data_IF_032056878554
#
_entry.id   IF_032056878554
#
_cell.length_a   1.000
_cell.length_b   1.000
_cell.length_c   1.000
_cell.angle_alpha   90.00
_cell.angle_beta   90.00
_cell.angle_gamma   90.00
#
_symmetry.space_group_name_H-M   'P 1'
#
loop_
_entity.id
_entity.type
_entity.pdbx_description
1 polymer ?
#
# COMPACT_ATOMS: atom_id res chain seq x y z
N UNK A 1 -5.77 -15.80 -11.52
CA UNK A 1 -6.83 -16.72 -11.33
C UNK A 1 -8.01 -15.79 -11.67
N UNK A 2 -8.61 -16.22 -12.58
CA UNK A 2 -9.62 -14.87 -13.23
C UNK A 2 -11.16 -16.15 -13.31
N UNK A 3 -11.60 -16.49 -12.36
CA UNK A 3 -12.65 -17.38 -12.10
C UNK A 3 -14.22 -17.07 -11.36
N UNK A 4 -14.14 -15.82 -10.46
CA UNK A 4 -14.86 -14.97 -9.72
C UNK A 4 -14.81 -13.87 -9.76
N UNK A 5 -16.04 -13.24 -10.73
CA UNK A 5 -15.80 -11.64 -11.31
C UNK A 5 -15.27 -10.64 -10.20
N UNK A 6 -14.24 -9.75 -10.56
CA UNK A 6 -13.79 -8.84 -9.50
C UNK A 6 -12.67 -9.33 -8.80
N UNK A 7 -11.40 -9.27 -8.78
CA UNK A 7 -10.18 -9.32 -7.89
C UNK A 7 -10.45 -8.97 -6.78
N UNK A 8 -10.79 -9.29 -5.69
CA UNK A 8 -10.78 -9.09 -4.51
C UNK A 8 -9.68 -8.45 -3.14
N UNK A 9 -8.35 -8.35 -4.26
CA UNK A 9 -7.44 -7.75 -3.78
C UNK A 9 -6.61 -6.79 -5.27
N UNK A 10 -6.31 -5.89 -4.79
CA UNK A 10 -5.29 -5.47 -5.87
C UNK A 10 -3.93 -5.18 -5.02
N UNK A 11 -2.98 -5.33 -6.02
CA UNK A 11 -1.55 -4.89 -6.04
C UNK A 11 -1.71 -3.02 -5.81
N UNK A 12 -0.97 -2.12 -5.33
CA UNK A 12 -0.92 -0.89 -5.42
C UNK A 12 1.00 -0.70 -5.12
N UNK A 13 1.70 0.52 -5.80
CA UNK A 13 2.14 1.14 -5.16
C UNK A 13 2.55 1.82 -4.04
N UNK A 14 3.82 1.87 -3.16
CA UNK A 14 3.84 2.63 -1.96
C UNK A 14 4.77 3.27 -2.05
N UNK A 15 4.52 4.82 -1.51
CA UNK A 15 5.86 5.72 -1.23
C UNK A 15 5.54 6.06 0.20
N UNK A 16 6.28 5.39 0.97
CA UNK A 16 6.60 5.12 2.29
C UNK A 16 7.61 6.60 2.90
N UNK A 17 7.23 7.21 3.55
CA UNK A 17 8.75 8.02 4.76
C UNK A 17 9.79 6.88 4.82
N UNK A 18 11.02 7.54 4.98
CA UNK A 18 12.26 6.63 5.06
C UNK A 18 12.65 6.62 6.87
N UNK A 19 11.54 7.10 7.15
CA UNK A 19 11.88 6.96 8.84
C UNK A 19 10.94 5.81 9.19
N UNK A 20 10.33 5.20 7.73
CA UNK A 20 9.07 4.22 8.63
C UNK A 20 9.43 3.38 9.05
N UNK A 21 8.48 2.55 10.31
CA UNK A 21 9.24 1.36 10.46
C UNK A 21 9.15 0.25 9.29
N UNK A 22 8.16 0.41 8.29
CA UNK A 22 7.11 -0.14 7.48
C UNK A 22 8.20 -1.26 7.11
N UNK A 23 7.88 -2.53 6.94
CA UNK A 23 8.79 -3.92 5.85
C UNK A 23 7.71 -4.01 5.49
N UNK A 24 8.52 -5.58 4.87
CA UNK A 24 7.38 -6.59 3.99
C UNK A 24 6.74 -7.35 5.38
N UNK A 25 5.39 -7.82 4.93
CA UNK A 25 4.95 -8.61 6.35
C UNK A 25 3.76 -6.85 6.96
N UNK A 26 4.50 -5.91 6.77
CA UNK A 26 3.27 -4.81 7.71
C UNK A 26 1.91 -4.91 6.94
N UNK A 27 1.12 -4.60 8.44
CA UNK A 27 -0.21 -4.20 7.85
C UNK A 27 -0.47 -3.38 8.05
N UNK A 28 -1.43 -2.62 6.62
CA UNK A 28 -1.81 -1.49 6.67
C UNK A 28 -3.47 -1.17 6.63
N UNK A 29 -3.63 0.02 7.67
CA UNK A 29 -4.98 0.64 7.77
C UNK A 29 -5.45 2.11 7.05
N UNK A 30 -6.77 1.89 7.33
CA UNK A 30 -7.46 2.84 6.80
C UNK A 30 -9.02 2.87 7.83
N UNK A 31 -8.62 4.01 8.60
CA UNK A 31 -10.10 4.71 9.82
C UNK A 31 -9.87 3.13 10.45
N UNK A 32 -8.84 2.78 11.32
CA UNK A 32 -8.86 1.40 12.23
C UNK A 32 -9.38 0.29 11.35
N UNK A 33 -9.46 -0.23 10.32
CA UNK A 33 -9.96 -0.92 9.41
C UNK A 33 -8.79 -1.55 8.79
N UNK A 34 -8.09 -2.65 8.91
CA UNK A 34 -7.00 -3.63 8.07
C UNK A 34 -7.07 -3.70 6.72
N UNK A 35 -6.70 -3.36 6.01
CA UNK A 35 -6.94 -3.38 4.51
C UNK A 35 -5.87 -4.18 3.75
N UNK A 36 -5.10 -4.51 3.92
CA UNK A 36 -3.80 -5.54 3.45
C UNK A 36 -2.43 -5.37 4.04
N UNK A 37 -1.47 -5.73 3.52
CA UNK A 37 -0.39 -5.63 3.77
C UNK A 37 1.22 -5.54 2.56
N UNK A 38 1.86 -4.80 2.85
CA UNK A 38 3.60 -4.79 2.17
C UNK A 38 3.47 -6.13 1.37
N UNK A 39 3.75 -6.36 0.59
CA UNK A 39 4.20 -7.53 0.14
C UNK A 39 5.75 -7.06 -0.24
N UNK A 40 6.02 -6.40 -0.49
CA UNK A 40 7.45 -5.65 -0.60
C UNK A 40 8.08 -4.48 -0.58
N UNK A 41 9.30 -4.50 -0.12
CA UNK A 41 9.77 -2.70 0.37
C UNK A 41 11.07 -2.67 -0.01
N UNK A 42 11.68 -1.39 -0.38
CA UNK A 42 12.85 -1.63 -1.39
C UNK A 42 13.10 -0.08 -1.33
N UNK A 43 14.38 0.41 -0.88
CA UNK A 43 15.25 1.59 -0.69
C UNK A 43 15.04 2.87 -2.06
N UNK A 44 14.59 3.86 -1.84
CA UNK A 44 14.85 4.49 -3.06
C UNK A 44 16.22 5.14 -3.17
N UNK A 45 16.75 5.08 -4.42
CA UNK A 45 17.88 5.94 -4.73
C UNK A 45 17.74 6.73 -5.49
N UNK A 46 17.02 7.41 -5.86
CA UNK A 46 16.12 9.04 -6.42
C UNK A 46 15.44 9.79 -5.46
N UNK A 47 15.19 9.56 -4.26
CA UNK A 47 14.96 10.20 -3.29
C UNK A 47 14.70 9.94 -1.66
N UNK A 48 15.94 10.28 -1.15
CA UNK A 48 16.30 9.83 0.45
C UNK A 48 14.97 9.97 1.20
N UNK A 49 14.07 11.06 1.22
CA UNK A 49 13.15 11.08 1.74
C UNK A 49 11.76 10.12 1.92
N UNK A 50 11.90 9.20 0.78
CA UNK A 50 10.94 8.07 0.75
C UNK A 50 11.56 6.59 0.34
N UNK A 51 10.77 5.38 0.38
CA UNK A 51 11.15 4.75 0.48
C UNK A 51 10.18 4.05 -0.94
N UNK A 52 10.37 2.93 -1.38
CA UNK A 52 9.09 2.04 -2.37
C UNK A 52 8.93 1.06 -1.97
N UNK A 53 7.36 0.76 -2.03
CA UNK A 53 7.05 -0.79 -1.94
C UNK A 53 5.86 -0.97 -2.57
N UNK A 54 5.33 -2.46 -2.47
CA UNK A 54 4.50 -3.03 -3.02
C UNK A 54 3.82 -3.34 -1.88
N UNK A 55 2.26 -3.14 -1.94
CA UNK A 55 0.91 -3.91 -1.30
C UNK A 55 0.11 -4.44 -2.00
N UNK A 56 -0.88 -5.42 -1.45
CA UNK A 56 -1.73 -6.07 -1.57
C UNK A 56 -2.94 -5.13 -0.81
N UNK A 57 -4.22 -4.57 -1.20
CA UNK A 57 -4.83 -4.09 -0.67
C UNK A 57 -6.18 -4.42 -1.66
N UNK A 58 -7.75 -4.54 0.06
CA UNK A 58 -8.36 -5.10 -0.61
C UNK A 58 -9.02 -4.09 -1.67
N UNK A 59 -10.00 -4.23 -3.60
CA UNK A 59 -9.95 -3.65 -4.36
C UNK A 59 -11.15 -2.63 -3.58
N UNK A 60 -12.62 -2.78 -2.76
CA UNK A 60 -13.19 -1.72 -2.35
C UNK A 60 -12.78 -0.61 -1.72
N UNK A 61 -11.13 -0.37 -1.05
CA UNK A 61 -10.50 0.57 -0.74
C UNK A 61 -9.42 1.35 -1.54
N UNK A 62 -9.11 0.57 -2.94
CA UNK A 62 -7.84 1.38 -3.48
C UNK A 62 -8.61 2.45 -4.48
N UNK A 63 -8.98 3.11 -4.20
CA UNK A 63 -9.27 4.71 -4.01
C UNK A 63 -7.88 5.24 -4.02
N UNK A 64 -7.64 5.88 -5.26
CA UNK A 64 -6.20 6.41 -5.31
C UNK A 64 -5.88 7.24 -4.27
N UNK A 65 -4.62 7.84 -4.08
CA UNK A 65 -4.03 9.11 -3.68
C UNK A 65 -4.67 8.99 -1.78
N UNK A 66 -4.88 7.86 -1.45
CA UNK A 66 -5.34 7.61 0.52
C UNK A 66 -4.32 7.59 1.08
N UNK A 67 -3.95 8.01 2.07
CA UNK A 67 -2.97 7.87 3.07
C UNK A 67 -3.72 6.89 4.07
N UNK A 68 -2.69 5.42 4.30
CA UNK A 68 -2.21 4.34 4.87
C UNK A 68 -1.23 4.44 6.32
N UNK A 69 -2.13 3.54 7.39
CA UNK A 69 -1.40 3.65 8.63
C UNK A 69 -0.83 2.78 8.75
N UNK A 70 0.23 2.11 9.36
CA UNK A 70 0.36 1.25 10.23
C UNK A 70 -0.08 -0.04 11.24
N UNK A 71 -0.78 1.14 11.92
CA UNK A 71 -1.60 0.64 13.08
C UNK A 71 -3.46 1.39 12.86
N UNK A 72 -3.71 0.26 13.37
CA UNK A 72 -5.73 0.50 13.46
C UNK A 72 -5.65 2.30 14.40
N UNK A 73 -5.31 2.84 15.02
CA UNK A 73 -5.41 4.38 15.54
C UNK A 73 -4.25 5.42 14.77
N UNK A 74 -3.48 4.98 14.30
CA UNK A 74 -2.54 6.07 13.79
C UNK A 74 -2.73 6.45 12.61
N UNK A 75 -2.04 8.21 13.15
CA UNK A 75 -2.55 8.56 11.58
C UNK A 75 -1.93 8.60 10.63
N UNK A 76 -2.64 8.33 9.11
CA UNK A 76 -1.76 7.85 8.61
C UNK A 76 -0.16 8.57 7.63
N UNK A 77 -0.03 8.27 6.90
CA UNK A 77 1.12 8.47 6.85
C UNK A 77 2.02 7.91 5.58
N UNK A 78 1.45 6.69 5.37
CA UNK A 78 2.05 5.90 4.06
C UNK A 78 1.08 6.34 2.63
N UNK A 79 1.58 7.34 1.47
CA UNK A 79 0.80 7.40 0.16
C UNK A 79 0.82 5.98 -0.78
N UNK A 80 -0.21 5.35 -0.96
CA UNK A 80 -0.77 4.70 -2.01
C UNK A 80 -0.87 5.15 -3.44
N UNK A 81 -0.02 4.76 -4.14
CA UNK A 81 -0.09 4.84 -5.81
C UNK A 81 -0.81 4.20 -6.52
N UNK A 82 -1.14 4.73 -7.73
CA UNK A 82 -1.53 3.23 -8.60
C UNK A 82 -0.81 2.76 -9.50
N UNK A 83 -0.38 1.40 -9.58
CA UNK A 83 0.06 0.42 -10.63
C UNK A 83 0.69 1.11 -11.93
N UNK A 84 1.52 1.75 -12.26
CA UNK A 84 1.90 2.39 -13.96
C UNK A 84 0.97 1.88 -14.76
N UNK A 85 0.91 0.47 -14.78
CA UNK A 85 0.19 -0.04 -15.37
C UNK A 85 -1.37 -0.30 -15.09
N UNK A 86 -2.66 -0.34 -16.02
CA UNK A 86 -3.88 -0.83 -15.77
C UNK A 86 -3.91 -1.63 -16.37
N UNK A 87 -4.58 -3.29 -15.49
CA UNK A 87 -4.50 -4.31 -15.92
C UNK A 87 -5.74 -4.55 -16.99
N UNK A 88 -6.40 -4.01 -17.85
CA UNK A 88 -7.27 -3.49 -18.52
C UNK A 88 -7.44 -5.33 -19.10
#
# INVERSE_FOLDING_TARGET
MYHRGHPNWLSVWLKIPAKSPATAGSPLFQGGKEIGEITSFGVSIKDERFHRGIAMIRHEIAEENKLLALEPDQQPFIEHEPLPSKIS
#
